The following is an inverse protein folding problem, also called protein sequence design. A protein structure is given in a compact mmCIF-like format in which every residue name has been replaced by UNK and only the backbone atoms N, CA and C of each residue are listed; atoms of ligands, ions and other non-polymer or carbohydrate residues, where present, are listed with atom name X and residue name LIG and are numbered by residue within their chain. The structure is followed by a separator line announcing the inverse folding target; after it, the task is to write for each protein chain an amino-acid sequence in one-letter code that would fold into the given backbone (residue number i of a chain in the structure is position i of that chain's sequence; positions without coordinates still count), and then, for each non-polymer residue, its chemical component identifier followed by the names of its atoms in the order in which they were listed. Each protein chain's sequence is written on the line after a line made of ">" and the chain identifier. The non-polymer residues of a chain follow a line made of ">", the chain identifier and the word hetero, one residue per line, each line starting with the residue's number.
data_IF_524097898604
#
_entry.id   IF_524097898604
#
_cell.length_a   1.000
_cell.length_b   1.000
_cell.length_c   1.000
_cell.angle_alpha   90.00
_cell.angle_beta   90.00
_cell.angle_gamma   90.00
#
_symmetry.space_group_name_H-M   'P 1'
#
loop_
_entity.id
_entity.type
_entity.pdbx_description
1 polymer ?
#
# COMPACT_ATOMS: atom_id res chain seq x y z
N UNK A 1 -16.17 26.62 38.74
CA UNK A 1 -15.35 27.05 40.25
C UNK A 1 -15.26 26.30 41.22
N UNK A 2 -13.52 25.66 40.89
CA UNK A 2 -12.80 24.95 42.29
C UNK A 2 -13.60 24.48 43.71
N UNK A 3 -13.26 23.62 44.10
CA UNK A 3 -13.20 23.34 44.85
C UNK A 3 -12.69 21.65 45.29
N UNK A 4 -11.79 21.20 45.52
CA UNK A 4 -10.63 20.88 46.19
C UNK A 4 -11.17 18.64 47.02
N UNK A 5 -10.13 18.07 46.44
CA UNK A 5 -10.14 16.88 47.27
C UNK A 5 -9.91 16.85 48.62
N UNK A 6 -10.41 15.84 49.54
CA UNK A 6 -8.98 15.05 50.26
C UNK A 6 -8.54 14.04 50.45
N UNK A 7 -7.65 13.85 50.42
CA UNK A 7 -6.22 12.77 50.73
C UNK A 7 -6.35 12.17 51.97
N UNK A 8 -6.58 10.89 52.45
CA UNK A 8 -6.14 10.28 53.68
C UNK A 8 -6.43 8.52 53.02
N UNK A 9 -5.99 7.37 53.27
CA UNK A 9 -4.96 7.12 53.70
C UNK A 9 -3.44 6.06 53.78
N UNK A 10 -2.55 6.52 54.28
CA UNK A 10 -1.65 5.52 54.32
C UNK A 10 -1.78 4.03 54.66
N UNK A 11 -1.19 2.85 54.30
CA UNK A 11 -1.08 1.63 54.64
C UNK A 11 0.25 1.21 53.86
N UNK A 12 1.65 1.27 54.83
CA UNK A 12 2.42 0.30 54.78
C UNK A 12 2.62 -0.68 55.24
N UNK A 13 3.19 -1.49 54.73
CA UNK A 13 3.40 -2.77 55.14
C UNK A 13 4.25 -3.82 54.52
N UNK A 14 5.81 -3.79 54.63
CA UNK A 14 6.85 -4.34 54.60
C UNK A 14 6.83 -5.42 55.22
N UNK A 15 7.34 -6.80 54.43
CA UNK A 15 7.48 -7.99 55.12
C UNK A 15 9.19 -8.54 54.07
N UNK A 16 9.93 -8.48 54.86
CA UNK A 16 11.25 -8.65 53.92
C UNK A 16 11.14 -10.75 53.82
N UNK A 17 11.60 -11.17 52.78
CA UNK A 17 12.29 -12.49 53.02
C UNK A 17 13.42 -12.50 52.01
N UNK A 18 14.56 -12.68 52.66
CA UNK A 18 15.70 -13.07 52.14
C UNK A 18 15.78 -14.64 51.52
N UNK A 19 15.74 -14.92 50.46
CA UNK A 19 16.27 -15.95 49.93
C UNK A 19 17.54 -16.07 48.94
N UNK A 20 18.40 -16.82 48.73
CA UNK A 20 19.60 -17.25 48.85
C UNK A 20 19.76 -17.05 47.21
N UNK A 21 20.90 -16.70 46.47
CA UNK A 21 21.37 -17.04 44.93
C UNK A 21 21.62 -18.43 45.03
N UNK A 22 20.95 -19.18 44.04
CA UNK A 22 21.22 -20.63 43.82
C UNK A 22 22.50 -19.31 42.01
N UNK A 23 23.46 -19.60 41.59
CA UNK A 23 23.59 -19.41 40.10
C UNK A 23 23.39 -21.31 39.25
N UNK A 24 22.75 -21.20 38.93
CA UNK A 24 23.10 -22.02 37.31
C UNK A 24 22.99 -21.93 36.44
N UNK A 25 24.14 -21.56 35.89
CA UNK A 25 25.00 -22.14 34.55
C UNK A 25 24.15 -22.67 33.71
N UNK A 26 22.87 -22.69 33.35
CA UNK A 26 22.51 -23.31 31.70
C UNK A 26 22.20 -22.11 30.83
N UNK A 27 23.18 -22.57 29.61
CA UNK A 27 22.60 -22.02 28.26
C UNK A 27 21.04 -22.52 28.35
N UNK A 28 20.03 -21.17 27.70
CA UNK A 28 18.77 -21.76 27.36
C UNK A 28 18.85 -19.83 27.15
N UNK A 29 18.94 -19.82 26.08
CA UNK A 29 17.98 -18.64 25.33
C UNK A 29 16.72 -18.34 25.40
N UNK A 30 16.01 -17.47 26.29
CA UNK A 30 14.92 -17.38 26.04
C UNK A 30 14.58 -16.13 25.31
N UNK A 31 13.56 -15.95 24.18
CA UNK A 31 13.17 -15.03 23.36
C UNK A 31 12.63 -13.87 24.28
N UNK A 32 13.09 -13.31 24.22
CA UNK A 32 12.06 -11.96 24.93
C UNK A 32 10.90 -11.31 24.24
N UNK A 33 9.51 -11.23 24.37
CA UNK A 33 8.39 -11.22 24.15
C UNK A 33 8.10 -9.58 24.06
N UNK A 34 8.95 -9.48 22.82
CA UNK A 34 8.57 -8.70 22.33
C UNK A 34 7.31 -8.06 21.56
N UNK A 35 6.71 -7.04 21.62
CA UNK A 35 5.14 -6.79 21.43
C UNK A 35 5.04 -6.93 19.54
N UNK A 36 4.06 -7.48 19.29
CA UNK A 36 3.28 -7.41 17.99
C UNK A 36 3.55 -6.74 17.04
N UNK A 37 3.35 -6.63 15.75
CA UNK A 37 3.02 -6.30 14.34
C UNK A 37 4.21 -5.37 14.22
N UNK A 38 5.39 -5.95 13.61
CA UNK A 38 6.47 -5.82 12.62
C UNK A 38 6.09 -6.93 11.01
N UNK A 39 5.58 -5.92 10.26
CA UNK A 39 5.44 -7.28 9.00
C UNK A 39 5.57 -8.31 8.89
N UNK A 40 5.00 -9.56 9.21
CA UNK A 40 5.18 -10.37 8.80
C UNK A 40 5.02 -10.65 7.01
N UNK A 41 6.32 -10.36 6.55
CA UNK A 41 6.76 -10.53 5.15
C UNK A 41 6.58 -11.52 4.82
N UNK A 42 5.28 -12.48 4.63
CA UNK A 42 5.10 -13.91 4.07
C UNK A 42 5.54 -13.69 2.51
N UNK A 43 7.00 -13.98 2.41
CA UNK A 43 7.15 -13.97 0.51
C UNK A 43 6.96 -15.46 0.92
N UNK A 44 6.40 -16.15 -0.18
CA UNK A 44 6.84 -17.66 -0.82
C UNK A 44 5.88 -18.46 -1.59
N UNK A 45 4.46 -17.76 -1.91
CA UNK A 45 3.34 -18.73 -2.52
C UNK A 45 2.60 -17.38 -2.96
N UNK A 46 1.42 -18.18 -3.92
CA UNK A 46 0.47 -17.77 -4.58
C UNK A 46 0.28 -16.73 -3.93
N UNK A 47 -0.36 -15.52 -4.29
CA UNK A 47 -1.80 -14.97 -3.43
C UNK A 47 -2.84 -15.31 -3.62
N UNK A 48 -3.47 -15.19 -2.77
CA UNK A 48 -4.90 -16.13 -2.47
C UNK A 48 -5.72 -15.18 -3.50
N UNK A 49 -6.71 -16.27 -4.57
CA UNK A 49 -7.40 -15.82 -5.67
C UNK A 49 -8.98 -15.23 -4.56
N UNK A 50 -8.81 -14.62 -3.93
CA UNK A 50 -9.86 -13.73 -3.15
C UNK A 50 -10.44 -12.18 -3.62
N UNK A 51 -11.24 -11.82 -3.01
CA UNK A 51 -11.58 -10.45 -3.04
C UNK A 51 -10.72 -9.43 -2.68
N UNK A 52 -10.75 -10.01 -1.23
CA UNK A 52 -9.49 -9.10 -0.69
C UNK A 52 -8.00 -8.92 -1.12
N UNK A 53 -7.73 -10.14 -1.39
CA UNK A 53 -6.13 -10.13 -1.84
C UNK A 53 -6.13 -9.49 -3.12
N UNK A 54 -7.38 -9.67 -4.21
CA UNK A 54 -7.35 -8.30 -5.22
C UNK A 54 -7.44 -6.88 -4.64
N UNK A 55 -8.11 -6.55 -3.43
CA UNK A 55 -7.84 -5.29 -2.89
C UNK A 55 -6.90 -4.85 -2.13
N UNK A 56 -6.25 -5.81 -1.88
CA UNK A 56 -4.77 -5.57 -0.83
C UNK A 56 -3.53 -4.70 -1.68
N UNK A 57 -3.73 -5.88 -3.58
CA UNK A 57 -3.03 -5.68 -4.53
C UNK A 57 -3.41 -4.16 -4.96
N UNK A 58 -4.53 -3.86 -5.23
CA UNK A 58 -4.96 -2.39 -5.70
C UNK A 58 -4.61 -1.21 -4.40
N UNK A 59 -4.68 -1.28 -3.54
CA UNK A 59 -4.41 -0.72 -2.44
C UNK A 59 -2.86 -0.57 -2.79
N UNK A 60 -1.66 -1.49 -3.03
CA UNK A 60 -0.56 -1.33 -2.98
C UNK A 60 -0.29 -0.50 -3.82
N UNK A 61 -0.78 -0.75 -5.31
CA UNK A 61 -0.08 -0.17 -6.55
C UNK A 61 -1.08 1.57 -6.18
N UNK A 62 -2.05 2.17 -5.35
CA UNK A 62 -2.42 2.68 -5.15
C UNK A 62 -1.47 3.69 -4.40
N UNK A 63 -1.24 3.36 -3.03
CA UNK A 63 -0.17 3.41 -1.99
C UNK A 63 1.24 4.02 -2.93
N UNK A 64 2.10 2.83 -3.82
CA UNK A 64 2.83 3.51 -4.55
C UNK A 64 2.94 4.44 -5.36
N UNK A 65 1.77 4.66 -6.53
CA UNK A 65 1.05 5.55 -6.98
C UNK A 65 1.10 7.21 -6.27
N UNK A 66 0.42 7.22 -5.26
CA UNK A 66 0.13 8.14 -4.25
C UNK A 66 1.56 8.65 -3.87
N UNK A 67 1.97 7.60 -3.69
CA UNK A 67 3.75 7.95 -3.02
C UNK A 67 5.26 8.18 -3.83
N UNK A 68 4.88 8.59 -5.15
CA UNK A 68 5.71 8.63 -5.98
C UNK A 68 6.35 7.61 -6.90
N UNK A 69 6.13 6.06 -5.82
CA UNK A 69 6.83 5.21 -6.60
C UNK A 69 6.37 4.70 -7.78
N UNK A 70 6.40 5.47 -9.46
CA UNK A 70 6.13 5.26 -10.04
C UNK A 70 6.57 4.11 -10.73
N UNK A 71 7.69 3.25 -10.32
CA UNK A 71 8.50 2.29 -11.01
C UNK A 71 7.91 0.88 -10.47
N UNK A 72 7.89 1.07 -8.90
CA UNK A 72 6.77 0.00 -8.15
C UNK A 72 5.89 -0.03 -8.23
N UNK A 73 5.20 0.96 -8.70
CA UNK A 73 3.47 0.70 -9.45
C UNK A 73 3.52 0.42 -10.98
N UNK A 74 4.08 0.28 -11.80
CA UNK A 74 4.61 -0.19 -13.08
C UNK A 74 4.56 -1.63 -12.98
N UNK A 75 5.56 -1.97 -12.06
CA UNK A 75 5.52 -3.31 -11.58
C UNK A 75 4.66 -4.25 -11.15
N UNK A 76 3.89 -3.82 -11.34
CA UNK A 76 2.42 -3.92 -10.41
C UNK A 76 1.32 -4.32 -12.02
N UNK A 77 1.32 -3.62 -12.81
CA UNK A 77 0.57 -3.77 -13.81
C UNK A 77 0.58 -5.23 -14.59
N UNK A 78 -0.48 -5.73 -15.21
CA UNK A 78 -0.53 -7.20 -15.71
C UNK A 78 0.85 -7.01 -17.02
N UNK A 79 0.89 -8.11 -17.45
CA UNK A 79 2.17 -8.30 -18.55
C UNK A 79 1.76 -7.64 -19.79
N UNK A 80 0.50 -7.79 -20.44
CA UNK A 80 0.30 -6.84 -21.69
C UNK A 80 0.03 -5.53 -21.27
N UNK A 81 -0.23 -5.16 -19.68
CA UNK A 81 0.15 -4.01 -19.55
C UNK A 81 1.43 -3.07 -19.70
N UNK A 82 2.37 -3.92 -19.16
CA UNK A 82 3.82 -3.83 -19.56
C UNK A 82 4.40 -3.53 -20.77
N UNK A 83 3.54 -4.51 -21.50
CA UNK A 83 3.90 -4.68 -23.20
C UNK A 83 3.28 -3.29 -23.99
N UNK A 84 2.40 -2.82 -23.37
CA UNK A 84 1.71 -1.76 -24.30
C UNK A 84 2.33 -0.12 -23.52
N UNK A 85 3.02 -0.15 -22.15
CA UNK A 85 3.91 1.23 -21.85
C UNK A 85 5.36 0.79 -21.48
N UNK A 86 5.87 1.22 -21.93
CA UNK A 86 7.51 1.40 -21.10
C UNK A 86 7.50 1.65 -19.97
N UNK A 87 8.23 0.82 -18.94
CA UNK A 87 8.49 1.67 -17.87
C UNK A 87 9.28 2.92 -17.63
N UNK A 88 10.13 2.90 -18.62
CA UNK A 88 10.71 4.46 -18.72
C UNK A 88 9.82 5.62 -19.01
N UNK A 89 8.76 5.46 -20.13
CA UNK A 89 7.69 6.33 -20.07
C UNK A 89 7.13 6.85 -19.23
N UNK A 90 6.41 5.45 -18.62
CA UNK A 90 5.44 5.39 -17.21
C UNK A 90 6.57 6.64 -16.26
N UNK A 91 7.26 6.25 -15.80
CA UNK A 91 8.07 6.83 -15.09
C UNK A 91 8.17 8.77 -15.55
N UNK A 92 8.93 8.95 -16.31
CA UNK A 92 8.58 9.91 -16.76
C UNK A 92 7.92 10.97 -16.53
N UNK A 93 6.96 10.37 -17.50
CA UNK A 93 5.03 10.72 -17.40
C UNK A 93 4.66 11.33 -16.14
N UNK A 94 4.58 9.74 -15.37
CA UNK A 94 4.08 10.74 -13.60
C UNK A 94 4.92 11.08 -13.07
N UNK A 95 5.95 11.62 -13.16
CA UNK A 95 7.07 12.51 -12.73
C UNK A 95 6.82 13.30 -12.76
N UNK A 96 6.54 13.68 -13.87
CA UNK A 96 6.57 15.31 -14.43
C UNK A 96 4.77 15.76 -14.23
N UNK A 97 3.93 14.75 -14.21
CA UNK A 97 2.60 15.28 -14.41
C UNK A 97 1.37 14.56 -13.43
N UNK A 98 1.94 13.60 -12.74
CA UNK A 98 0.65 12.97 -11.30
C UNK A 98 1.24 13.81 -10.18
N UNK A 99 -0.85 13.90 -9.51
CA UNK A 99 -0.73 14.44 -8.33
C UNK A 99 0.11 13.33 -6.96
N UNK A 100 1.29 13.66 -6.76
CA UNK A 100 1.95 12.69 -5.66
C UNK A 100 1.35 13.36 -4.36
N UNK A 101 1.13 12.32 -3.31
CA UNK A 101 0.66 13.03 -2.08
C UNK A 101 -0.67 12.94 -1.55
N UNK A 102 -1.33 13.14 -2.72
CA UNK A 102 -2.93 12.60 -2.65
C UNK A 102 -3.23 11.06 -2.62
N UNK A 103 -4.20 10.74 -1.72
CA UNK A 103 -4.34 9.58 -1.54
C UNK A 103 -5.46 8.46 -2.24
N UNK A 104 -5.42 8.02 -2.86
CA UNK A 104 -6.00 6.38 -3.86
C UNK A 104 -6.84 6.17 -3.00
N UNK A 105 -8.04 6.10 -2.36
CA UNK A 105 -8.80 5.57 -1.44
C UNK A 105 -9.54 4.40 -2.08
N UNK A 106 -9.44 3.24 -2.09
CA UNK A 106 -10.58 2.06 -2.06
C UNK A 106 -12.23 2.51 -1.68
N UNK A 107 -13.06 2.59 -2.48
CA UNK A 107 -14.00 2.33 -1.93
C UNK A 107 -14.83 1.39 -2.10
N UNK A 108 -14.91 0.55 -3.12
CA UNK A 108 -15.68 -0.69 -3.60
C UNK A 108 -14.66 -1.20 -4.45
N UNK A 109 -15.15 -2.84 -4.20
CA UNK A 109 -14.68 -3.95 -5.18
C UNK A 109 -15.48 -4.99 -5.43
N UNK A 110 -15.50 -5.89 -6.10
CA UNK A 110 -16.43 -7.03 -6.86
C UNK A 110 -15.03 -7.71 -7.39
N UNK A 111 -15.46 -9.56 -7.55
CA UNK A 111 -15.17 -10.40 -8.22
C UNK A 111 -15.71 -10.89 -9.26
N UNK A 112 -15.18 -10.76 -10.49
CA UNK A 112 -15.82 -11.08 -12.25
C UNK A 112 -15.05 -12.38 -12.12
N UNK A 113 -15.79 -13.46 -11.56
CA UNK A 113 -15.09 -14.38 -11.94
C UNK A 113 -14.39 -15.15 -11.37
N UNK A 114 -12.82 -15.81 -11.18
CA UNK A 114 -12.30 -16.20 -10.82
C UNK A 114 -10.89 -15.62 -10.72
N UNK A 115 -9.92 -15.14 -11.94
CA UNK A 115 -8.99 -14.58 -12.28
C UNK A 115 -9.48 -12.92 -12.03
N UNK A 116 -10.36 -12.14 -11.96
CA UNK A 116 -10.68 -11.07 -12.38
C UNK A 116 -11.37 -10.03 -11.14
N UNK A 117 -10.93 -9.17 -10.97
CA UNK A 117 -11.91 -8.22 -10.06
C UNK A 117 -11.92 -6.89 -10.79
N UNK A 118 -13.03 -6.09 -10.14
CA UNK A 118 -13.17 -4.47 -10.09
C UNK A 118 -13.26 -4.04 -9.07
N UNK A 119 -12.50 -3.24 -8.95
CA UNK A 119 -12.18 -1.93 -7.40
C UNK A 119 -12.35 -0.47 -8.43
N UNK A 120 -13.33 0.10 -7.33
CA UNK A 120 -13.42 1.45 -7.26
C UNK A 120 -12.69 2.08 -6.64
N UNK A 121 -11.84 3.30 -6.96
CA UNK A 121 -11.16 3.87 -6.12
C UNK A 121 -11.31 5.69 -6.08
N UNK A 122 -10.66 5.97 -5.31
CA UNK A 122 -11.64 7.57 -5.01
C UNK A 122 -10.15 8.31 -5.17
N UNK A 123 -9.69 9.87 -5.62
CA UNK A 123 -8.90 10.51 -5.57
C UNK A 123 -9.69 11.48 -5.62
N UNK A 124 -9.56 12.36 -4.13
CA UNK A 124 -10.16 13.64 -3.88
C UNK A 124 -11.98 13.03 -4.04
N UNK A 125 -12.62 13.61 -4.70
CA UNK A 125 -14.22 14.01 -5.18
C UNK A 125 -14.10 13.13 -6.36
N UNK A 126 -13.12 12.59 -7.06
CA UNK A 126 -13.20 11.61 -8.44
C UNK A 126 -13.11 10.04 -8.16
N UNK A 127 -14.23 9.72 -8.39
CA UNK A 127 -14.05 7.61 -8.49
C UNK A 127 -13.81 7.49 -9.56
N UNK A 128 -12.73 6.38 -9.80
CA UNK A 128 -12.80 5.84 -11.01
C UNK A 128 -12.40 3.83 -11.29
N UNK A 129 -12.91 3.77 -11.45
CA UNK A 129 -13.09 2.15 -11.86
C UNK A 129 -11.83 1.18 -12.28
N UNK A 130 -11.34 0.64 -12.07
CA UNK A 130 -9.82 -0.14 -12.55
C UNK A 130 -10.10 -1.65 -12.05
N UNK A 131 -9.56 -2.23 -13.48
CA UNK A 131 -9.27 -3.81 -13.43
C UNK A 131 -8.57 -4.81 -12.69
N UNK A 132 -8.77 -5.89 -11.49
CA UNK A 132 -7.19 -6.14 -11.42
C UNK A 132 -7.39 -7.70 -12.05
N UNK A 133 -6.85 -8.35 -12.06
CA UNK A 133 -6.70 -9.23 -13.22
C UNK A 133 -5.37 -10.51 -12.40
N UNK A 134 -5.72 -11.61 -12.03
CA UNK A 134 -5.01 -13.03 -11.21
C UNK A 134 -4.03 -13.56 -12.51
N UNK A 135 -2.51 -13.46 -12.67
CA UNK A 135 -1.95 -13.59 -13.12
C UNK A 135 -0.26 -13.71 -12.78
N UNK A 136 0.21 -14.85 -13.26
CA UNK A 136 1.63 -15.27 -12.32
C UNK A 136 1.72 -15.38 -10.66
N UNK A 137 0.85 -15.82 -10.58
CA UNK A 137 0.35 -16.34 -9.11
C UNK A 137 -0.06 -14.56 -8.17
N UNK A 138 -0.04 -13.73 -8.83
CA UNK A 138 -0.68 -13.02 -8.32
C UNK A 138 -1.51 -11.76 -9.07
N UNK A 139 -2.13 -10.73 -8.36
CA UNK A 139 -3.18 -9.86 -8.32
C UNK A 139 -2.32 -8.75 -9.02
N UNK A 140 -2.58 -8.33 -10.38
CA UNK A 140 -1.85 -6.91 -11.32
C UNK A 140 -3.19 -6.46 -12.06
N UNK A 141 -2.72 -5.15 -11.96
CA UNK A 141 -3.68 -4.02 -12.35
C UNK A 141 -3.84 -3.65 -13.95
N UNK A 142 -4.77 -3.93 -14.28
CA UNK A 142 -4.47 -3.86 -15.91
C UNK A 142 -4.94 -2.61 -16.05
N UNK A 143 -4.37 -1.96 -16.80
CA UNK A 143 -3.86 -0.33 -17.53
C UNK A 143 -5.26 0.18 -18.07
N UNK A 144 -5.54 1.42 -17.74
CA UNK A 144 -6.86 1.88 -18.50
C UNK A 144 -6.47 1.66 -19.97
N UNK A 145 -7.51 1.79 -20.74
CA UNK A 145 -7.19 2.22 -22.28
C UNK A 145 -6.91 3.24 -22.73
N UNK A 146 -7.80 4.14 -21.76
CA UNK A 146 -7.58 5.53 -22.12
C UNK A 146 -6.50 6.00 -22.05
N UNK A 147 -5.75 5.19 -20.37
CA UNK A 147 -4.15 6.09 -20.27
C UNK A 147 -3.07 5.43 -21.04
N UNK A 148 -3.34 4.12 -22.04
CA UNK A 148 -2.64 3.45 -23.08
C UNK A 148 -2.57 4.47 -24.26
N UNK A 149 -3.15 5.26 -24.54
CA UNK A 149 -3.88 6.22 -25.93
C UNK A 149 -2.58 6.97 -25.54
N UNK A 150 -2.32 8.22 -24.47
CA UNK A 150 -1.20 8.84 -24.17
C UNK A 150 0.00 8.16 -24.35
N UNK A 151 0.43 6.80 -23.37
CA UNK A 151 1.41 6.50 -23.44
C UNK A 151 2.16 6.43 -25.01
N UNK A 152 1.43 5.89 -26.05
CA UNK A 152 1.84 5.78 -27.07
C UNK A 152 2.59 7.07 -27.69
N UNK A 153 2.04 8.07 -27.55
CA UNK A 153 3.02 9.37 -27.78
C UNK A 153 4.71 9.04 -27.75
N UNK A 154 5.00 8.49 -26.69
CA UNK A 154 6.45 8.74 -25.65
C UNK A 154 6.03 10.07 -24.82
N UNK A 155 6.67 9.53 -23.62
CA UNK A 155 6.73 10.84 -22.58
C UNK A 155 7.03 11.84 -22.58
N UNK A 156 7.28 12.72 -23.43
CA UNK A 156 8.35 13.95 -23.78
C UNK A 156 6.42 14.62 -24.39
N UNK A 157 6.02 13.87 -25.60
CA UNK A 157 4.68 14.43 -26.36
C UNK A 157 3.53 14.21 -25.15
N UNK A 158 3.48 12.79 -24.31
CA UNK A 158 2.36 12.84 -23.58
C UNK A 158 2.23 13.87 -21.90
N UNK A 159 3.67 14.43 -21.53
CA UNK A 159 4.06 15.38 -20.93
C UNK A 159 3.51 16.83 -21.87
N UNK A 160 4.04 17.19 -22.63
CA UNK A 160 3.66 18.58 -23.69
C UNK A 160 1.87 18.74 -24.08
N UNK A 161 1.73 17.60 -24.33
CA UNK A 161 -0.16 16.94 -24.14
C UNK A 161 -0.56 17.98 -22.92
N UNK A 162 -0.70 16.91 -21.86
CA UNK A 162 -1.69 17.03 -20.71
C UNK A 162 -0.76 18.37 -19.68
N UNK A 163 0.13 18.76 -20.43
CA UNK A 163 0.54 20.40 -19.81
C UNK A 163 -0.40 21.58 -20.67
N UNK A 164 -0.51 21.48 -21.95
CA UNK A 164 -1.01 22.24 -23.01
C UNK A 164 -3.16 21.98 -22.91
N UNK A 165 -3.37 21.14 -22.11
CA UNK A 165 -4.40 20.02 -21.63
C UNK A 165 -5.10 21.09 -20.45
N UNK A 166 -4.23 21.40 -19.40
CA UNK A 166 -4.12 21.61 -18.20
C UNK A 166 -4.69 20.47 -17.32
N UNK A 167 -4.08 19.53 -17.30
CA UNK A 167 -4.14 17.76 -16.96
C UNK A 167 -3.25 17.67 -16.21
N UNK A 168 -1.81 18.12 -16.50
CA UNK A 168 -0.11 17.68 -15.87
C UNK A 168 -0.02 18.68 -14.50
N UNK A 169 -0.20 17.87 -13.12
CA UNK A 169 0.05 18.79 -12.06
C UNK A 169 0.74 19.47 -11.26
N UNK A 170 1.90 19.02 -12.09
CA UNK A 170 2.95 19.73 -11.92
C UNK A 170 3.47 20.67 -12.77
N UNK A 171 2.79 21.00 -13.52
CA UNK A 171 2.94 22.11 -14.99
C UNK A 171 3.67 22.87 -14.61
#
# INVERSE_FOLDING_TARGET
>A
MDTRHPIRRLGALALAAAATITFAAACSDEPEQTAGNAAAAVAGGPEPKTLQGAKDAAATVFDRFSGGDFAGAWEMYTSAGKQSISKDDYVKLNTACSRKGLAIQLSSARLEGTDKAIVIAKQLVAAQSYTMVYEQDAWKLEPAKEGLALYKLGAAKAIAAQKKAGTCANA
#
